data_IF_358753532490
#
_entry.id   IF_358753532490
#
_cell.length_a   1.000
_cell.length_b   1.000
_cell.length_c   1.000
_cell.angle_alpha   90.00
_cell.angle_beta   90.00
_cell.angle_gamma   90.00
#
_symmetry.space_group_name_H-M   'P 1'
#
loop_
_entity.id
_entity.type
_entity.pdbx_description
1 polymer ?
#
# COMPACT_ATOMS: atom_id res chain seq x y z
N UNK A 1 38.77 -12.86 14.18
CA UNK A 1 38.09 -11.83 14.05
C UNK A 1 36.66 -11.94 12.72
N UNK A 2 35.40 -12.08 13.68
CA UNK A 2 34.22 -11.86 12.44
C UNK A 2 34.01 -11.11 12.05
N UNK A 3 34.13 -10.84 10.93
CA UNK A 3 33.60 -10.04 9.67
C UNK A 3 32.49 -9.50 10.56
N UNK A 4 32.05 -8.51 11.08
CA UNK A 4 30.39 -8.02 11.83
C UNK A 4 29.64 -7.98 10.29
N UNK A 5 29.23 -8.67 9.48
CA UNK A 5 27.86 -8.79 8.66
C UNK A 5 27.29 -8.09 9.20
N UNK A 6 27.00 -6.72 8.95
CA UNK A 6 25.60 -5.60 9.01
C UNK A 6 24.72 -6.21 9.60
N UNK A 7 23.78 -6.75 10.61
CA UNK A 7 22.59 -6.94 10.55
C UNK A 7 22.02 -5.62 10.56
N UNK A 8 21.52 -6.03 9.11
CA UNK A 8 20.19 -4.74 8.31
C UNK A 8 19.40 -4.95 9.19
N UNK A 9 19.28 -4.21 10.05
CA UNK A 9 18.13 -3.61 11.14
C UNK A 9 16.87 -3.21 9.95
N UNK A 10 16.02 -4.55 9.57
CA UNK A 10 14.88 -3.62 9.11
C UNK A 10 14.11 -2.86 9.78
N UNK A 11 14.05 -1.96 8.98
CA UNK A 11 13.48 -0.72 9.54
C UNK A 11 11.86 -0.42 8.82
N UNK A 12 10.80 0.35 9.56
CA UNK A 12 9.77 0.59 8.93
C UNK A 12 10.10 1.15 7.36
N UNK A 13 10.44 2.28 7.47
CA UNK A 13 11.11 3.07 6.07
C UNK A 13 11.59 2.12 5.15
N UNK A 14 12.23 0.93 5.04
CA UNK A 14 12.36 0.29 4.02
C UNK A 14 11.27 -0.87 3.91
N UNK A 15 10.14 -1.48 4.33
CA UNK A 15 9.34 -2.13 4.11
C UNK A 15 8.09 -1.38 3.77
N UNK A 16 7.60 -1.71 2.57
CA UNK A 16 6.36 -1.42 1.33
C UNK A 16 5.27 -1.20 1.90
N UNK A 17 4.99 -2.76 3.28
CA UNK A 17 3.82 -2.30 3.92
C UNK A 17 3.99 -1.29 4.42
N UNK A 18 4.39 -0.52 4.74
CA UNK A 18 4.95 1.07 6.04
C UNK A 18 4.28 2.01 5.04
N UNK A 19 4.41 1.97 3.98
CA UNK A 19 4.02 2.96 3.02
C UNK A 19 2.73 3.18 2.71
N UNK A 20 1.81 2.00 2.48
CA UNK A 20 0.64 1.30 2.28
C UNK A 20 -0.15 1.70 3.84
N UNK A 21 0.70 1.44 5.08
CA UNK A 21 -0.31 1.62 6.18
C UNK A 21 0.02 3.28 6.46
N UNK A 22 1.26 3.93 5.88
CA UNK A 22 0.49 5.57 6.00
C UNK A 22 -0.24 6.05 4.89
N UNK A 23 0.06 5.60 3.75
CA UNK A 23 -1.41 6.35 2.76
C UNK A 23 -2.79 5.61 2.95
N UNK A 24 -3.20 4.37 3.82
CA UNK A 24 -4.97 3.91 4.56
C UNK A 24 -4.50 5.71 6.21
N UNK A 25 -3.58 5.84 6.60
CA UNK A 25 -3.70 6.41 7.01
C UNK A 25 -4.08 7.82 6.82
N UNK A 26 -3.32 8.62 6.04
CA UNK A 26 -3.80 10.08 5.42
C UNK A 26 -5.11 9.87 4.84
N UNK A 27 -5.41 8.95 3.84
CA UNK A 27 -7.09 8.96 3.44
C UNK A 27 -8.19 8.63 4.39
N UNK A 28 -7.99 7.40 5.00
CA UNK A 28 -8.79 6.92 5.81
C UNK A 28 -9.02 7.08 7.44
N UNK A 29 -8.17 7.64 7.99
CA UNK A 29 -7.93 7.49 9.19
C UNK A 29 -9.67 7.95 10.03
N UNK A 30 -10.02 9.04 9.66
CA UNK A 30 -11.02 9.59 9.99
C UNK A 30 -12.54 8.84 9.34
N UNK A 31 -12.76 8.31 8.70
CA UNK A 31 -13.59 7.89 8.02
C UNK A 31 -13.50 6.49 8.69
N UNK A 32 -12.79 6.25 9.22
CA UNK A 32 -12.28 4.61 9.94
C UNK A 32 -12.52 4.73 11.41
N UNK A 33 -12.61 5.96 11.79
CA UNK A 33 -12.34 6.34 13.65
C UNK A 33 -11.21 5.75 14.14
N UNK A 34 -9.99 5.84 13.24
CA UNK A 34 -9.22 5.16 14.09
C UNK A 34 -7.91 6.43 14.11
N UNK A 35 -7.29 6.85 15.22
CA UNK A 35 -5.83 7.77 15.11
C UNK A 35 -4.74 7.65 13.61
N UNK A 36 -4.29 8.53 13.74
CA UNK A 36 -3.45 9.29 12.29
C UNK A 36 -2.04 9.38 13.44
N UNK A 37 -1.07 8.24 13.69
CA UNK A 37 -0.20 9.21 14.30
C UNK A 37 1.25 9.29 13.50
N UNK A 38 1.84 10.04 13.28
CA UNK A 38 2.86 10.67 12.74
C UNK A 38 3.86 9.72 12.17
N UNK A 39 4.54 9.44 11.01
CA UNK A 39 5.36 8.69 10.52
C UNK A 39 6.42 8.28 11.48
N UNK A 40 7.01 9.32 12.55
CA UNK A 40 8.13 8.89 13.61
C UNK A 40 6.96 8.33 14.69
N UNK A 41 5.91 9.01 15.50
CA UNK A 41 5.33 7.85 16.35
C UNK A 41 4.82 6.32 15.39
N UNK A 42 4.35 6.22 14.91
CA UNK A 42 3.89 4.63 14.04
C UNK A 42 5.35 4.17 13.81
N UNK A 43 6.04 4.78 13.62
CA UNK A 43 7.20 4.13 13.64
C UNK A 43 8.03 3.57 14.95
N UNK A 44 8.13 4.52 16.20
CA UNK A 44 8.72 3.96 17.41
C UNK A 44 7.72 3.06 18.15
N UNK A 45 6.42 3.05 17.25
CA UNK A 45 5.68 1.95 18.38
C UNK A 45 5.79 0.85 17.56
N UNK A 46 6.08 0.95 16.48
CA UNK A 46 6.26 -0.67 16.08
C UNK A 46 7.08 -1.62 15.84
N UNK A 47 8.93 -0.53 16.11
CA UNK A 47 10.38 -1.12 16.00
C UNK A 47 10.36 -1.26 17.71
N UNK A 48 9.69 -0.72 18.33
CA UNK A 48 10.32 -1.15 19.90
C UNK A 48 9.67 -2.60 20.07
N UNK A 49 11.04 -3.10 20.64
CA UNK A 49 10.94 -4.39 21.25
C UNK A 49 11.21 -4.86 22.70
N UNK A 50 11.26 -3.44 23.63
CA UNK A 50 10.93 -3.93 25.27
C UNK A 50 9.83 -3.40 25.68
N UNK A 51 8.81 -2.72 24.82
CA UNK A 51 7.44 -2.37 25.43
C UNK A 51 6.24 -2.87 24.20
N UNK A 52 5.29 -2.72 24.19
CA UNK A 52 4.25 -2.12 23.48
C UNK A 52 3.63 -1.72 23.61
N UNK A 53 3.10 -0.35 22.86
CA UNK A 53 2.51 1.26 23.30
C UNK A 53 1.22 0.59 23.15
N UNK A 54 0.71 1.47 24.34
CA UNK A 54 -0.96 0.87 24.95
C UNK A 54 -2.07 1.41 23.60
N UNK A 55 -1.30 2.69 22.64
CA UNK A 55 -1.75 3.39 21.74
C UNK A 55 -2.22 2.44 20.24
N UNK A 56 -0.79 1.74 20.12
CA UNK A 56 -1.03 0.52 19.09
C UNK A 56 -1.67 -1.05 19.66
N UNK A 57 -1.79 -1.01 20.75
CA UNK A 57 -2.86 -2.21 21.18
C UNK A 57 -4.53 -1.68 20.89
N UNK A 58 -4.72 -0.54 21.28
CA UNK A 58 -5.99 -0.07 21.57
C UNK A 58 -6.48 -0.22 19.55
N UNK A 59 -5.45 0.44 18.80
CA UNK A 59 -5.35 0.80 17.55
C UNK A 59 -6.04 -1.10 16.94
N UNK A 60 -4.92 -1.82 17.07
CA UNK A 60 -5.18 -3.22 16.77
C UNK A 60 -6.83 -3.64 17.24
N UNK A 61 -6.97 -3.44 18.59
CA UNK A 61 -8.27 -4.04 19.07
C UNK A 61 -9.38 -3.55 18.29
N UNK A 62 -9.20 -1.88 18.12
CA UNK A 62 -10.22 -1.52 17.47
C UNK A 62 -10.69 -1.51 15.91
N UNK A 63 -9.74 -2.17 15.35
CA UNK A 63 -9.22 -2.62 13.81
C UNK A 63 -10.40 -3.60 14.17
N UNK A 64 -9.69 -5.11 14.44
CA UNK A 64 -10.27 -6.34 14.91
C UNK A 64 -12.08 -6.19 15.16
N UNK A 65 -12.61 -4.75 16.18
CA UNK A 65 -14.24 -5.08 16.45
C UNK A 65 -14.91 -4.01 15.23
N UNK A 66 -14.21 -3.48 14.34
CA UNK A 66 -14.71 -2.42 13.15
C UNK A 66 -15.29 -3.47 12.61
N UNK A 67 -13.73 -4.83 12.37
CA UNK A 67 -14.12 -5.89 11.42
C UNK A 67 -14.93 -6.80 12.22
N UNK A 68 -16.04 -6.64 12.80
CA UNK A 68 -16.50 -7.60 13.46
C UNK A 68 -15.84 -8.36 14.14
N UNK A 69 -14.95 -8.91 14.55
CA UNK A 69 -13.92 -9.84 15.40
C UNK A 69 -14.13 -9.62 16.92
N UNK A 70 -15.08 -10.41 17.71
CA UNK A 70 -14.82 -10.14 19.12
C UNK A 70 -13.69 -10.40 19.60
N UNK A 71 -12.96 -9.57 20.29
CA UNK A 71 -11.77 -9.31 20.63
C UNK A 71 -12.14 -8.76 22.43
N UNK A 72 -11.96 -10.04 23.64
CA UNK A 72 -11.39 -9.48 24.56
C UNK A 72 -9.94 -8.59 25.03
N UNK A 73 -9.49 -7.31 25.90
CA UNK A 73 -8.73 -6.56 25.72
C UNK A 73 -7.62 -7.44 26.09
N UNK A 74 -7.72 -8.40 27.36
CA UNK A 74 -7.10 -9.05 28.14
C UNK A 74 -6.43 -10.37 26.90
N UNK A 75 -7.30 -10.38 26.17
CA UNK A 75 -6.48 -11.55 25.14
C UNK A 75 -6.44 -11.29 23.73
N UNK A 76 -6.05 -9.84 23.50
CA UNK A 76 -5.85 -9.27 22.62
C UNK A 76 -5.02 -9.74 21.41
N UNK A 77 -3.85 -10.37 22.08
CA UNK A 77 -2.58 -10.59 21.33
C UNK A 77 -3.09 -12.48 20.60
N UNK A 78 -4.05 -13.09 20.76
CA UNK A 78 -4.44 -14.56 21.01
C UNK A 78 -5.28 -13.99 19.94
N UNK A 79 -6.37 -12.77 20.10
CA UNK A 79 -6.88 -12.65 18.56
C UNK A 79 -5.93 -12.19 17.31
N UNK A 80 -5.02 -11.23 17.30
CA UNK A 80 -4.04 -11.34 16.53
C UNK A 80 -3.34 -12.44 16.26
N UNK A 81 -3.39 -13.29 16.61
CA UNK A 81 -2.87 -14.31 16.06
C UNK A 81 -3.77 -15.27 15.15
N UNK A 82 -4.71 -15.68 15.85
CA UNK A 82 -5.83 -16.03 15.11
C UNK A 82 -6.33 -15.19 13.49
N UNK A 83 -6.05 -14.09 13.86
CA UNK A 83 -6.32 -13.15 12.76
C UNK A 83 -5.00 -13.36 11.32
N UNK A 84 -3.77 -13.42 12.19
CA UNK A 84 -2.16 -13.69 11.42
C UNK A 84 -3.13 -15.24 10.49
N UNK A 85 -3.51 -16.33 11.19
CA UNK A 85 -3.52 -17.37 10.79
C UNK A 85 -4.55 -17.67 9.32
N UNK A 86 -5.72 -16.48 8.96
CA UNK A 86 -6.33 -16.23 7.69
C UNK A 86 -6.07 -15.98 6.74
N UNK A 87 -4.30 -15.19 6.74
CA UNK A 87 -3.66 -14.42 5.38
C UNK A 87 -2.48 -15.33 5.74
N UNK A 88 -1.50 -15.93 6.48
CA UNK A 88 -0.23 -16.14 6.72
C UNK A 88 -0.26 -17.12 7.68
N UNK A 89 -0.37 -18.54 7.66
CA UNK A 89 0.36 -19.51 8.45
C UNK A 89 1.49 -18.98 9.21
N UNK A 90 2.61 -18.88 8.65
CA UNK A 90 3.62 -18.46 8.96
C UNK A 90 3.60 -17.16 10.35
N UNK A 91 2.83 -15.85 9.99
CA UNK A 91 2.99 -14.99 10.61
C UNK A 91 2.14 -15.46 12.36
N UNK A 92 1.23 -16.29 12.00
CA UNK A 92 0.38 -16.74 12.86
C UNK A 92 1.70 -17.64 14.00
N UNK A 93 2.09 -18.62 13.64
CA UNK A 93 3.13 -19.50 14.46
C UNK A 93 3.92 -18.44 15.35
N UNK A 94 4.69 -17.13 14.04
CA UNK A 94 5.39 -16.17 14.96
C UNK A 94 4.69 -15.84 15.87
N UNK A 95 3.41 -15.02 16.02
CA UNK A 95 3.07 -14.54 16.89
C UNK A 95 2.34 -14.93 18.17
N UNK A 96 2.02 -16.70 17.82
CA UNK A 96 2.03 -17.17 18.82
C UNK A 96 3.38 -17.71 19.51
N UNK A 97 4.42 -18.02 19.48
CA UNK A 97 5.18 -18.45 19.65
C UNK A 97 5.99 -17.56 20.57
N UNK A 98 6.44 -16.16 20.21
CA UNK A 98 7.04 -15.48 20.60
C UNK A 98 6.12 -13.84 20.91
N UNK A 99 4.72 -13.64 20.82
CA UNK A 99 4.14 -12.42 21.50
C UNK A 99 4.25 -11.39 20.49
N UNK A 100 3.47 -10.28 20.21
CA UNK A 100 3.37 -9.88 19.58
C UNK A 100 4.80 -8.53 19.67
N UNK A 101 5.12 -8.60 20.78
CA UNK A 101 6.26 -7.47 21.45
C UNK A 101 7.89 -8.17 20.32
N UNK A 102 7.94 -9.35 20.34
CA UNK A 102 9.00 -10.16 19.93
C UNK A 102 9.33 -10.60 18.49
N UNK A 103 8.11 -10.69 18.32
CA UNK A 103 7.90 -10.85 16.57
C UNK A 103 8.53 -9.79 15.65
N UNK A 104 9.05 -10.38 14.72
CA UNK A 104 9.61 -9.78 13.39
C UNK A 104 8.89 -8.25 12.97
N UNK A 105 9.59 -7.24 12.96
CA UNK A 105 9.07 -6.24 12.12
C UNK A 105 8.14 -6.15 10.75
N UNK A 106 8.45 -7.21 10.29
CA UNK A 106 7.73 -7.32 8.70
C UNK A 106 6.29 -8.11 9.15
N UNK A 107 6.36 -8.87 10.12
CA UNK A 107 4.93 -9.60 10.98
C UNK A 107 4.10 -8.47 11.14
N UNK A 108 4.82 -8.07 11.90
CA UNK A 108 3.84 -6.51 12.89
C UNK A 108 3.45 -5.53 11.58
N UNK A 109 3.87 -5.41 10.27
CA UNK A 109 3.66 -4.23 9.24
C UNK A 109 3.12 -4.88 8.75
N UNK A 110 2.82 -6.56 7.99
CA UNK A 110 1.79 -7.04 7.61
C UNK A 110 0.36 -7.11 8.44
N UNK A 111 0.69 -7.64 9.46
CA UNK A 111 -0.59 -7.60 10.39
C UNK A 111 -1.21 -6.17 10.02
N UNK A 112 -0.74 -5.18 10.81
CA UNK A 112 -1.13 -4.00 10.76
C UNK A 112 -1.85 -3.65 9.11
N UNK A 113 -1.16 -3.83 8.02
CA UNK A 113 -1.68 -3.50 6.83
C UNK A 113 -3.26 -4.18 6.31
N UNK A 114 -3.21 -6.07 6.59
CA UNK A 114 -4.53 -6.75 6.58
C UNK A 114 -5.01 -6.41 7.67
N UNK A 115 -4.89 -5.68 9.00
CA UNK A 115 -6.20 -5.03 9.76
C UNK A 115 -6.93 -3.68 9.00
N UNK A 116 -5.93 -2.83 7.98
CA UNK A 116 -6.72 -1.57 7.63
C UNK A 116 -7.02 -2.28 6.58
N UNK A 117 -7.04 -3.36 5.54
CA UNK A 117 -7.49 -3.60 4.30
C UNK A 117 -8.79 -4.23 4.65
N UNK A 118 -8.58 -5.12 5.58
CA UNK A 118 -10.16 -5.61 6.12
C UNK A 118 -11.38 -4.70 6.63
N UNK A 119 -11.18 -3.42 6.87
CA UNK A 119 -12.23 -2.21 7.07
C UNK A 119 -12.91 -1.91 5.56
N UNK A 120 -12.39 -2.73 4.46
CA UNK A 120 -12.67 -2.29 3.11
C UNK A 120 -13.77 -3.32 2.71
N UNK A 121 -14.20 -4.54 3.76
CA UNK A 121 -14.79 -5.34 3.39
C UNK A 121 -15.70 -6.05 4.61
N UNK A 122 -15.18 -5.69 5.88
CA UNK A 122 -16.17 -5.90 7.30
C UNK A 122 -16.79 -5.11 7.44
N UNK A 123 -16.50 -3.34 7.69
CA UNK A 123 -16.70 -1.99 8.58
C UNK A 123 -17.32 -1.78 7.79
N UNK A 124 -19.01 -1.72 7.51
CA UNK A 124 -19.93 -1.22 6.72
C UNK A 124 -19.99 0.36 6.81
N UNK A 125 -19.80 1.03 8.16
CA UNK A 125 -20.14 2.61 8.12
C UNK A 125 -18.74 2.82 7.65
N UNK A 126 -17.48 2.57 7.63
CA UNK A 126 -16.68 2.65 6.82
C UNK A 126 -16.96 3.10 5.38
N UNK A 127 -17.15 1.73 4.83
CA UNK A 127 -17.44 1.29 3.70
C UNK A 127 -18.90 2.40 3.22
N UNK A 128 -19.74 2.56 4.11
CA UNK A 128 -20.75 3.46 3.17
C UNK A 128 -19.61 5.29 3.49
N UNK A 129 -19.06 5.81 4.28
CA UNK A 129 -18.65 6.68 3.79
C UNK A 129 -17.25 6.83 2.49
N UNK A 130 -16.86 5.89 2.50
CA UNK A 130 -16.10 5.46 1.40
C UNK A 130 -16.57 5.80 0.29
N UNK A 131 -17.58 5.04 0.18
CA UNK A 131 -18.71 4.80 -1.48
C UNK A 131 -19.49 6.35 -1.58
N UNK A 132 -19.04 7.46 -0.48
CA UNK A 132 -19.71 8.67 -0.72
C UNK A 132 -18.42 9.57 -2.28
N UNK A 133 -17.53 9.07 -1.54
CA UNK A 133 -16.29 10.06 -2.48
C UNK A 133 -15.88 9.51 -3.65
N UNK A 134 -15.78 10.29 -4.40
CA UNK A 134 -15.63 10.51 -6.00
C UNK A 134 -13.99 9.56 -6.37
N UNK A 135 -14.26 9.11 -7.53
CA UNK A 135 -12.79 8.05 -7.59
C UNK A 135 -11.78 9.05 -7.98
N UNK A 136 -11.73 10.09 -7.90
CA UNK A 136 -10.70 11.25 -7.88
C UNK A 136 -10.30 11.29 -7.19
N UNK A 137 -10.98 11.08 -5.37
CA UNK A 137 -10.11 11.90 -4.29
C UNK A 137 -9.65 10.34 -3.92
N UNK A 138 -10.29 8.93 -4.04
CA UNK A 138 -9.71 7.65 -4.14
C UNK A 138 -8.39 7.28 -4.28
N UNK A 139 -7.98 8.02 -5.53
CA UNK A 139 -6.91 7.59 -6.37
C UNK A 139 -5.58 8.42 -5.50
N UNK A 140 -4.41 8.41 -5.50
CA UNK A 140 -3.45 8.96 -5.04
C UNK A 140 -2.86 8.98 -6.25
N UNK A 141 -2.34 10.36 -7.11
CA UNK A 141 -1.80 10.39 -8.13
C UNK A 141 -0.42 10.74 -7.90
N UNK A 142 1.00 10.01 -8.86
CA UNK A 142 2.24 10.65 -8.51
C UNK A 142 2.32 12.15 -8.70
N UNK A 143 3.52 12.16 -8.29
CA UNK A 143 3.92 13.91 -8.23
C UNK A 143 4.65 14.20 -9.98
N UNK A 144 5.13 12.89 -10.04
CA UNK A 144 5.38 13.17 -11.97
C UNK A 144 6.34 12.19 -12.14
N UNK A 145 6.89 12.36 -13.34
CA UNK A 145 8.31 11.55 -13.53
C UNK A 145 9.30 12.27 -14.02
N UNK A 146 10.57 11.36 -13.72
CA UNK A 146 11.52 12.27 -14.20
C UNK A 146 12.10 11.84 -15.85
N UNK A 147 13.28 12.78 -16.74
CA UNK A 147 13.40 12.24 -17.64
C UNK A 147 13.99 10.49 -17.92
N UNK A 148 14.26 10.09 -16.89
CA UNK A 148 14.44 8.26 -16.94
C UNK A 148 13.28 7.93 -16.69
N UNK A 149 12.19 8.33 -16.79
CA UNK A 149 10.69 7.89 -16.67
C UNK A 149 10.36 7.21 -15.38
N UNK A 150 11.53 7.38 -14.03
CA UNK A 150 11.07 7.22 -13.08
C UNK A 150 9.98 7.96 -12.35
N UNK A 151 8.93 6.83 -11.57
CA UNK A 151 7.59 7.82 -11.30
C UNK A 151 7.78 8.14 -9.79
N UNK A 152 7.81 9.57 -9.64
CA UNK A 152 7.73 10.23 -8.07
C UNK A 152 6.22 10.27 -7.08
N UNK A 153 6.31 9.74 -6.51
CA UNK A 153 4.98 9.50 -5.38
C UNK A 153 5.60 10.56 -3.81
N UNK A 154 4.32 11.34 -3.45
CA UNK A 154 4.53 12.03 -2.20
C UNK A 154 3.40 11.50 -1.49
N UNK A 155 3.78 11.18 0.06
CA UNK A 155 3.20 11.32 1.33
C UNK A 155 3.26 12.31 2.81
N UNK A 156 2.30 12.69 3.31
CA UNK A 156 1.99 13.48 4.06
C UNK A 156 1.75 12.90 5.84
N UNK A 157 2.35 13.58 6.79
CA UNK A 157 1.24 13.37 7.69
C UNK A 157 1.16 14.62 8.57
N UNK A 158 0.59 14.22 9.82
CA UNK A 158 -0.25 14.98 10.63
C UNK A 158 0.80 15.89 11.27
N UNK A 159 2.11 15.80 11.17
CA UNK A 159 3.07 17.09 11.84
C UNK A 159 3.67 17.59 10.68
N UNK A 160 3.03 17.37 9.18
CA UNK A 160 3.82 17.55 8.66
C UNK A 160 4.94 17.03 7.57
N UNK A 161 5.63 16.09 8.19
CA UNK A 161 6.72 15.36 8.00
C UNK A 161 6.26 14.97 6.35
N UNK A 162 7.66 15.04 5.61
CA UNK A 162 7.02 14.74 3.99
C UNK A 162 7.74 13.63 3.41
N UNK A 163 7.58 12.59 2.89
CA UNK A 163 8.43 11.48 2.16
C UNK A 163 8.22 11.18 1.18
N UNK A 164 9.56 11.27 0.15
CA UNK A 164 9.11 10.75 -1.56
C UNK A 164 9.97 9.84 -1.70
N UNK A 165 9.01 9.01 -2.55
CA UNK A 165 9.06 8.00 -2.74
C UNK A 165 9.32 7.74 -4.56
N UNK A 166 10.64 7.15 -5.10
CA UNK A 166 10.65 6.95 -6.52
C UNK A 166 10.73 5.35 -6.67
N UNK A 167 9.45 5.36 -7.32
CA UNK A 167 9.38 4.13 -8.43
C UNK A 167 9.86 3.41 -9.79
N UNK A 168 10.41 2.49 -10.26
CA UNK A 168 11.18 2.32 -11.24
C UNK A 168 10.19 0.81 -11.59
N UNK A 169 9.39 1.56 -12.62
CA UNK A 169 8.15 0.91 -13.41
C UNK A 169 8.46 -0.26 -13.97
N UNK A 170 9.62 -0.57 -14.74
CA UNK A 170 10.39 -1.13 -15.43
C UNK A 170 11.17 -2.75 -14.56
N UNK A 171 11.81 -1.83 -13.57
CA UNK A 171 12.68 -3.03 -12.42
C UNK A 171 11.48 -3.32 -11.27
N UNK A 172 10.21 -2.69 -11.51
CA UNK A 172 9.35 -3.37 -10.53
C UNK A 172 9.58 -2.61 -8.93
N UNK A 173 10.47 -1.62 -8.75
CA UNK A 173 11.11 -1.45 -7.69
C UNK A 173 10.44 0.14 -6.79
N UNK A 174 11.02 0.40 -5.63
CA UNK A 174 10.88 1.45 -5.05
C UNK A 174 11.40 1.85 -3.72
N UNK A 175 12.19 3.43 -3.83
CA UNK A 175 13.26 3.49 -2.99
C UNK A 175 12.63 4.57 -2.42
N UNK A 176 12.40 5.06 -0.85
CA UNK A 176 12.89 6.35 -0.50
C UNK A 176 13.41 6.95 -0.65
N UNK A 177 13.55 8.07 -1.13
CA UNK A 177 14.46 8.91 -1.82
C UNK A 177 14.53 10.61 -0.89
N UNK A 178 13.70 10.77 -0.10
CA UNK A 178 13.77 11.84 1.00
C UNK A 178 12.23 11.62 2.01
N UNK A 179 12.93 11.79 3.08
CA UNK A 179 12.45 11.66 4.44
C UNK A 179 12.31 12.82 5.23
N UNK A 180 12.06 14.00 4.80
CA UNK A 180 12.44 15.21 5.45
C UNK A 180 12.51 16.18 4.55
N UNK A 181 12.47 17.70 4.64
CA UNK A 181 12.53 18.38 4.13
C UNK A 181 14.01 19.31 3.71
N UNK A 182 14.87 18.33 3.94
CA UNK A 182 16.19 18.77 3.77
C UNK A 182 16.60 17.68 2.54
N UNK A 183 16.53 16.28 2.50
CA UNK A 183 16.04 15.59 1.84
C UNK A 183 15.53 15.99 0.10
N UNK A 184 14.35 16.78 0.60
CA UNK A 184 13.40 16.76 -0.63
C UNK A 184 14.45 18.23 -1.27
N UNK A 185 14.71 18.33 -0.29
CA UNK A 185 15.57 20.31 -1.18
C UNK A 185 16.51 19.38 -2.38
N UNK A 186 17.40 18.77 -1.30
CA UNK A 186 18.93 18.22 -1.97
C UNK A 186 17.91 16.89 -3.16
N UNK A 187 16.91 16.34 -3.32
CA UNK A 187 16.29 15.78 -4.27
C UNK A 187 15.93 16.37 -5.78
N UNK A 188 15.41 18.04 -4.95
CA UNK A 188 14.67 18.86 -6.22
C UNK A 188 16.07 19.31 -7.07
N UNK A 189 17.03 19.44 -5.95
CA UNK A 189 18.31 19.94 -6.86
C UNK A 189 18.75 19.10 -7.60
N UNK A 190 19.15 17.66 -7.30
CA UNK A 190 19.62 16.65 -8.34
C UNK A 190 19.22 16.53 -9.25
N UNK A 191 17.32 16.38 -9.55
CA UNK A 191 16.31 16.45 -10.72
C UNK A 191 16.64 18.07 -12.09
N UNK A 192 16.63 18.89 -10.68
CA UNK A 192 17.30 20.24 -11.96
C UNK A 192 18.58 20.34 -12.32
N UNK A 193 19.34 19.73 -11.56
CA UNK A 193 20.88 20.15 -12.13
C UNK A 193 20.81 19.19 -13.56
N UNK A 194 20.01 18.38 -13.90
CA UNK A 194 20.24 17.25 -14.92
C UNK A 194 21.35 16.54 -15.07
N UNK A 195 21.45 15.97 -14.14
CA UNK A 195 22.63 15.33 -14.32
C UNK A 195 22.62 13.85 -14.98
N UNK A 196 21.29 13.54 -15.50
CA UNK A 196 21.80 12.72 -16.55
C UNK A 196 21.21 12.95 -18.10
N UNK A 197 21.02 14.79 -18.06
CA UNK A 197 21.32 15.14 -19.19
C UNK A 197 22.52 15.44 -19.73
N UNK A 198 23.53 15.52 -18.96
CA UNK A 198 25.08 15.84 -19.28
C UNK A 198 25.12 14.37 -19.99
N UNK A 199 24.78 13.34 -19.75
CA UNK A 199 25.19 11.87 -20.67
C UNK A 199 24.60 11.98 -21.58
N UNK A 200 23.41 12.45 -21.88
CA UNK A 200 22.65 12.61 -23.25
C UNK A 200 23.03 13.26 -24.28
N UNK A 201 23.48 14.54 -23.68
CA UNK A 201 24.24 15.66 -24.37
C UNK A 201 25.35 15.39 -24.91
N UNK A 202 26.36 14.64 -23.91
CA UNK A 202 27.97 14.10 -24.66
C UNK A 202 27.65 12.84 -25.70
N UNK A 203 26.42 12.30 -25.61
CA UNK A 203 26.33 11.20 -26.73
C UNK A 203 25.99 11.79 -27.84
N UNK A 204 24.88 12.95 -27.90
CA UNK A 204 24.34 13.94 -29.19
C UNK A 204 25.28 14.56 -29.35
N UNK A 205 26.01 15.28 -28.65
CA UNK A 205 26.98 16.15 -29.23
C UNK A 205 28.45 15.69 -29.84
N UNK A 206 28.67 14.10 -29.76
CA UNK A 206 29.22 13.88 -29.83
C UNK A 206 29.50 13.54 -31.62
N UNK A 207 28.29 12.98 -32.08
CA UNK A 207 28.17 12.98 -33.85
C UNK A 207 27.56 14.77 -34.65
N UNK A 208 28.28 15.36 -34.16
CA UNK A 208 28.22 17.12 -35.08
C UNK A 208 29.48 16.92 -35.49
N UNK A 209 30.30 15.73 -36.12
CA UNK A 209 31.44 16.07 -37.07
C UNK A 209 30.73 16.14 -38.67
N UNK A 210 30.70 17.20 -38.57
CA UNK A 210 30.24 17.34 -40.14
C UNK A 210 31.29 16.90 -41.63
N UNK A 211 30.69 16.17 -42.04
CA UNK A 211 31.20 15.49 -43.20
C UNK A 211 30.51 16.61 -44.27
N UNK A 212 30.51 16.82 -45.19
CA UNK A 212 30.27 17.77 -46.27
C UNK A 212 29.61 17.21 -47.07
N UNK A 213 28.36 17.40 -47.34
CA UNK A 213 27.36 16.15 -48.59
C UNK A 213 27.40 17.20 -49.39
N UNK A 214 28.14 17.09 -50.50
CA UNK A 214 28.37 17.31 -51.88
C UNK A 214 26.71 17.45 -52.56
N UNK A 215 26.52 18.87 -52.94
CA UNK A 215 25.23 18.81 -53.19
C UNK A 215 25.11 17.64 -55.12
N UNK A 216 24.03 17.13 -55.18
CA UNK A 216 24.25 16.39 -56.27
C UNK A 216 24.52 17.30 -57.47
N UNK A 217 25.27 17.37 -58.12
CA UNK A 217 24.70 17.94 -59.80
C UNK A 217 23.68 17.23 -60.78
N UNK A 218 22.47 17.45 -61.12
CA UNK A 218 21.82 17.10 -61.71
C UNK A 218 22.18 18.32 -62.74
N UNK A 219 22.86 18.13 -64.05
CA UNK A 219 22.72 18.70 -65.21
C UNK A 219 21.43 18.22 -66.00
N UNK A 220 20.49 19.85 -65.67
CA UNK A 220 19.28 19.57 -67.26
C UNK A 220 18.86 20.84 -67.23
N UNK A 221 19.16 21.86 -67.82
CA UNK A 221 18.93 23.04 -68.22
C UNK A 221 17.69 23.56 -68.19
N UNK A 222 17.22 24.61 -67.45
CA UNK A 222 15.88 25.76 -67.88
C UNK A 222 16.17 26.23 -66.77
N UNK A 223 16.17 27.70 -67.44
CA UNK A 223 16.77 29.08 -66.63
C UNK A 223 14.93 29.31 -66.52
N UNK A 224 14.41 30.28 -65.45
CA UNK A 224 13.78 30.93 -64.41
C UNK A 224 12.99 31.79 -64.37
N UNK A 225 11.40 31.49 -64.19
CA UNK A 225 10.60 32.75 -64.01
C UNK A 225 9.83 32.57 -62.41
N UNK A 226 9.19 32.81 -61.53
CA UNK A 226 9.00 34.28 -61.07
C UNK A 226 8.50 33.93 -59.97
N UNK A 227 8.54 35.30 -58.78
CA UNK A 227 7.81 35.44 -57.72
C UNK A 227 6.83 35.20 -57.69
N UNK A 228 6.01 35.83 -56.30
CA UNK A 228 4.66 36.01 -55.95
C UNK A 228 3.68 35.14 -55.09
N UNK A 229 4.22 35.19 -53.73
CA UNK A 229 2.96 36.12 -52.73
C UNK A 229 1.34 35.24 -52.90
N UNK A 230 1.52 35.29 -51.16
CA UNK A 230 0.03 35.42 -50.33
C UNK A 230 -0.68 34.24 -50.96
N UNK A 231 -1.72 33.54 -50.15
CA UNK A 231 -2.29 33.99 -48.73
C UNK A 231 -2.91 32.90 -47.78
N UNK A 232 -3.26 33.44 -46.34
CA UNK A 232 -4.21 32.60 -45.68
C UNK A 232 -5.43 32.35 -45.95
N UNK A 233 -6.32 31.20 -45.50
CA UNK A 233 -7.65 31.42 -45.05
C UNK A 233 -7.91 30.85 -43.96
N UNK A 234 -8.40 30.93 -42.64
CA UNK A 234 -9.08 30.45 -41.87
C UNK A 234 -10.90 29.75 -42.12
N UNK A 235 -11.35 29.67 -41.00
CA UNK A 235 -12.66 29.59 -40.84
C UNK A 235 -13.69 28.14 -41.35
N UNK A 236 -14.55 27.14 -40.76
CA UNK A 236 -14.80 27.31 -39.56
C UNK A 236 -16.01 26.42 -39.69
N UNK A 237 -16.27 25.92 -38.22
CA UNK A 237 -17.41 24.44 -37.83
C UNK A 237 -18.69 24.52 -38.32
N UNK A 238 -18.70 23.35 -37.74
CA UNK A 238 -19.88 22.76 -37.61
C UNK A 238 -20.10 22.04 -36.84
N UNK A 239 -20.61 21.54 -35.97
CA UNK A 239 -21.73 21.17 -34.88
C UNK A 239 -22.69 19.91 -34.95
N UNK A 240 -22.89 18.86 -34.31
CA UNK A 240 -23.49 17.79 -34.34
C UNK A 240 -23.53 16.90 -33.56
N UNK A 241 -24.90 17.53 -32.10
CA UNK A 241 -25.53 16.99 -30.91
C UNK A 241 -26.30 15.23 -31.26
N UNK A 242 -26.26 15.10 -30.02
CA UNK A 242 -26.90 13.45 -29.83
C UNK A 242 -27.07 13.17 -28.37
N UNK A 243 -28.26 13.40 -27.38
CA UNK A 243 -28.37 12.68 -26.45
C UNK A 243 -29.19 11.24 -27.00
N UNK A 244 -29.10 10.57 -26.13
CA UNK A 244 -30.15 9.75 -25.26
C UNK A 244 -29.64 8.72 -24.19
N UNK A 245 -31.27 8.48 -23.21
CA UNK A 245 -30.57 7.85 -21.66
C UNK A 245 -31.48 6.91 -22.19
N UNK A 246 -31.23 5.77 -21.31
CA UNK A 246 -32.09 4.69 -20.35
C UNK A 246 -31.82 4.13 -19.01
N UNK A 247 -32.66 3.70 -18.58
CA UNK A 247 -32.97 3.49 -17.28
C UNK A 247 -33.04 1.45 -16.76
N UNK A 248 -33.13 1.55 -15.53
CA UNK A 248 -33.72 -0.13 -14.65
C UNK A 248 -32.55 -1.08 -14.75
N UNK A 249 -32.07 -1.79 -13.90
CA UNK A 249 -32.96 -1.42 -12.17
C UNK A 249 -32.22 -2.57 -10.80
N UNK A 250 -32.79 -2.41 -9.86
CA UNK A 250 -32.42 -2.82 -8.57
C UNK A 250 -32.82 -4.54 -8.64
N UNK A 251 -32.19 -5.52 -7.87
CA UNK A 251 -32.66 -6.52 -7.24
C UNK A 251 -31.53 -6.80 -6.46
N UNK A 252 -32.16 -6.61 -5.29
CA UNK A 252 -31.50 -7.07 -3.69
C UNK A 252 -32.16 -8.89 -3.57
N UNK A 253 -31.72 -9.38 -2.70
CA UNK A 253 -31.65 -10.63 -2.26
C UNK A 253 -30.56 -10.90 -1.30
N UNK A 254 -31.32 -10.84 -0.41
CA UNK A 254 -30.39 -11.33 1.34
C UNK A 254 -30.75 -12.79 1.74
N UNK A 255 -29.65 -13.85 1.94
CA UNK A 255 -29.99 -14.28 2.73
C UNK A 255 -29.27 -14.67 3.76
N UNK A 256 -29.71 -14.99 4.92
CA UNK A 256 -28.93 -14.83 6.17
C UNK A 256 -28.59 -16.62 6.65
N UNK A 257 -27.98 -16.71 7.46
CA UNK A 257 -27.46 -17.84 8.25
C UNK A 257 -26.13 -18.91 8.04
N UNK A 258 -25.44 -19.45 8.32
CA UNK A 258 -25.61 -19.90 9.64
C UNK A 258 -24.31 -20.38 10.34
N UNK A 259 -24.56 -20.46 11.77
CA UNK A 259 -23.29 -20.30 12.69
C UNK A 259 -22.73 -21.33 13.10
N UNK A 260 -21.49 -22.45 12.59
CA UNK A 260 -21.31 -23.60 12.42
C UNK A 260 -20.33 -23.69 13.88
N UNK A 261 -20.93 -24.24 14.89
CA UNK A 261 -20.03 -24.52 15.89
C UNK A 261 -19.77 -26.07 16.21
N UNK A 262 -18.58 -26.36 15.59
CA UNK A 262 -17.69 -27.60 15.91
C UNK A 262 -17.14 -27.90 17.55
N UNK A 263 -18.05 -28.51 18.18
CA UNK A 263 -17.77 -29.38 19.57
C UNK A 263 -16.70 -30.27 18.36
N UNK A 264 -15.16 -31.10 19.59
CA UNK A 264 -14.42 -31.48 19.72
C UNK A 264 -14.82 -32.72 20.84
N UNK A 265 -14.75 -34.06 19.83
CA UNK A 265 -14.71 -35.21 20.36
C UNK A 265 -13.71 -36.49 19.23
N UNK A 266 -12.75 -36.84 20.06
CA UNK A 266 -12.45 -38.03 20.27
C UNK A 266 -11.28 -38.58 21.10
N UNK A 267 -11.15 -38.90 22.36
CA UNK A 267 -10.87 -40.51 22.58
C UNK A 267 -9.58 -40.49 22.67
N UNK A 268 -8.72 -40.64 23.77
CA UNK A 268 -7.69 -41.48 24.06
C UNK A 268 -7.84 -41.76 25.75
N UNK A 269 -7.38 -43.42 25.31
CA UNK A 269 -7.58 -44.60 26.22
C UNK A 269 -7.05 -44.87 27.77
N UNK A 270 -7.53 -45.54 28.29
CA UNK A 270 -7.29 -46.48 29.66
C UNK A 270 -6.38 -46.07 30.27
N UNK A 271 -6.73 -46.57 32.22
CA UNK A 271 -5.89 -46.99 32.76
C UNK A 271 -7.39 -47.05 34.14
N UNK A 272 -7.69 -48.65 34.19
CA UNK A 272 -8.45 -49.02 35.59
C UNK A 272 -8.59 -48.60 36.65
N UNK A 273 -9.13 -48.69 37.84
CA UNK A 273 -9.39 -49.60 38.91
C UNK A 273 -10.69 -50.12 39.04
N UNK A 274 -10.78 -51.15 39.39
CA UNK A 274 -11.48 -51.81 40.30
C UNK A 274 -12.56 -51.54 41.54
N UNK A 275 -13.74 -52.40 41.30
CA UNK A 275 -14.83 -52.94 42.41
C UNK A 275 -15.13 -52.03 43.26
N UNK A 276 -16.64 -52.22 42.99
CA UNK A 276 -17.79 -53.28 44.16
C UNK A 276 -19.11 -53.41 43.79
N UNK A 277 -19.50 -54.50 43.76
CA UNK A 277 -20.82 -55.06 43.36
C UNK A 277 -21.57 -54.45 45.21
N UNK A 278 -22.81 -54.04 44.96
CA UNK A 278 -23.45 -54.68 45.91
C UNK A 278 -24.85 -54.66 45.68
N UNK A 279 -25.45 -55.74 45.31
CA UNK A 279 -27.06 -56.43 45.54
C UNK A 279 -27.79 -55.90 46.26
N UNK A 280 -28.76 -55.69 46.32
CA UNK A 280 -29.63 -55.90 47.26
C UNK A 280 -31.18 -55.53 46.94
N UNK A 281 -31.72 -56.43 46.79
CA UNK A 281 -33.62 -56.75 46.69
C UNK A 281 -34.88 -56.40 47.38
N UNK A 282 -35.71 -55.77 46.62
CA UNK A 282 -36.80 -55.75 47.07
C UNK A 282 -37.34 -54.63 48.46
N UNK A 283 -38.90 -54.45 48.70
CA UNK A 283 -39.84 -54.50 49.00
C UNK A 283 -41.40 -53.85 48.32
N UNK A 284 -41.84 -54.41 48.17
CA UNK A 284 -43.59 -54.01 47.65
C UNK A 284 -43.90 -53.13 47.16
#
# INVERSE_FOLDING_TARGET
>A
MATEKEASSSSCTSDPNFAVICSFLEKFSTQCGIPHPSFLELREMLEDTTEVSQVLIDLHIKLMRKARKTISVDKWERGLSKFCHTYSQQDGWELERFGYKKSKLSVKLRLLKNLLELQFDCNNKFKTEVNKLMSIELRVDPLGRDQNGLTYWCQFDPAAHVRVYREDPDEETWHLVAKDRGGLVSLIDSLSSGEGQQELNLILNEDSTSQEIEKPITDTGQVPADEEELEEEEDEESSGTGEEEEDLGEEEEDEDGEDDNLEERVQENGVGKHFAIKSQRKTS
#
